data_IF_250059708046
#
_entry.id   IF_250059708046
#
_cell.length_a   1.000
_cell.length_b   1.000
_cell.length_c   1.000
_cell.angle_alpha   90.00
_cell.angle_beta   90.00
_cell.angle_gamma   90.00
#
_symmetry.space_group_name_H-M   'P 1'
#
loop_
_entity.id
_entity.type
_entity.pdbx_description
1 polymer ?
#
# COMPACT_ATOMS: atom_id res chain seq x y z
N UNK A 1 11.13 22.64 6.31
CA UNK A 1 12.49 22.09 6.90
C UNK A 1 12.43 20.73 6.92
N UNK A 2 13.57 20.21 5.78
CA UNK A 2 13.34 18.95 5.91
C UNK A 2 14.56 18.25 6.78
N UNK A 3 14.28 17.98 7.92
CA UNK A 3 15.23 17.46 8.70
C UNK A 3 15.36 16.10 8.31
N UNK A 4 16.52 15.88 7.75
CA UNK A 4 16.88 14.04 7.51
C UNK A 4 16.02 13.01 8.71
N UNK A 5 15.79 11.87 8.09
CA UNK A 5 15.46 10.73 9.73
C UNK A 5 16.80 10.35 10.35
N UNK A 6 15.97 10.17 11.29
CA UNK A 6 17.36 10.24 12.59
C UNK A 6 17.37 8.50 12.77
N UNK A 7 17.14 7.81 11.44
CA UNK A 7 17.10 6.42 11.48
C UNK A 7 17.95 5.61 9.67
N UNK A 8 19.26 5.16 9.88
CA UNK A 8 19.24 4.32 8.49
C UNK A 8 18.26 3.26 8.13
N UNK A 9 18.25 3.23 6.69
CA UNK A 9 17.46 2.06 6.08
C UNK A 9 17.32 0.66 6.61
N UNK A 10 18.62 0.55 7.03
CA UNK A 10 19.18 -0.78 7.66
C UNK A 10 18.76 -0.90 8.93
N UNK A 11 18.83 -0.24 9.91
CA UNK A 11 18.15 -0.35 10.98
C UNK A 11 16.73 -0.09 11.12
N UNK A 12 16.41 0.59 10.60
CA UNK A 12 14.93 0.50 10.08
C UNK A 12 14.21 -0.66 9.86
N UNK A 13 14.72 -1.27 8.78
CA UNK A 13 14.60 -2.01 8.15
C UNK A 13 14.54 -3.55 9.19
N UNK A 14 15.48 -3.74 10.00
CA UNK A 14 15.87 -4.48 10.90
C UNK A 14 14.37 -4.36 12.51
N UNK A 15 13.98 -3.32 12.84
CA UNK A 15 12.93 -2.82 13.36
C UNK A 15 11.60 -3.17 12.75
N UNK A 16 11.77 -3.64 11.44
CA UNK A 16 9.80 -3.79 10.99
C UNK A 16 10.00 -5.42 10.96
N UNK A 17 11.50 -6.08 10.58
CA UNK A 17 11.57 -7.38 10.60
C UNK A 17 11.11 -8.02 11.97
N UNK A 18 11.46 -7.56 12.77
CA UNK A 18 10.93 -7.94 14.65
C UNK A 18 9.29 -8.41 14.32
N UNK A 19 8.34 -7.75 13.38
CA UNK A 19 7.06 -7.96 13.58
C UNK A 19 6.38 -8.21 12.39
N UNK A 20 6.81 -8.41 11.19
CA UNK A 20 6.89 -8.36 9.82
C UNK A 20 7.86 -9.42 9.28
N UNK A 21 7.16 -9.89 8.23
CA UNK A 21 7.89 -11.10 7.40
C UNK A 21 8.86 -10.72 6.80
N UNK A 22 9.96 -10.84 7.10
CA UNK A 22 11.48 -10.62 6.28
C UNK A 22 10.96 -10.17 5.13
N UNK A 23 10.32 -11.12 3.93
CA UNK A 23 10.62 -11.43 2.68
C UNK A 23 9.19 -9.68 1.98
N UNK A 24 8.08 -9.11 3.33
CA UNK A 24 7.80 -8.37 3.12
C UNK A 24 8.23 -7.27 3.70
N UNK A 25 9.39 -7.07 4.17
CA UNK A 25 10.33 -5.58 3.90
C UNK A 25 11.42 -5.62 3.45
N UNK A 26 11.37 -4.99 1.98
CA UNK A 26 11.90 -4.98 0.70
C UNK A 26 13.19 -3.85 1.40
N UNK A 27 14.14 -3.91 0.84
CA UNK A 27 15.31 -2.99 0.75
C UNK A 27 16.10 -3.00 -0.83
N UNK A 28 16.25 -4.00 -1.20
CA UNK A 28 16.91 -4.08 -2.62
C UNK A 28 16.24 -3.77 -3.40
N UNK A 29 17.23 -2.62 -4.42
CA UNK A 29 16.84 -1.74 -5.40
C UNK A 29 16.26 -2.85 -6.34
N UNK A 30 16.34 -3.46 -6.95
CA UNK A 30 15.66 -4.55 -7.83
C UNK A 30 14.51 -4.71 -7.40
N UNK A 31 14.20 -5.27 -6.18
CA UNK A 31 12.41 -5.69 -5.77
C UNK A 31 11.98 -4.63 -5.59
N UNK A 32 12.96 -3.02 -5.01
CA UNK A 32 11.83 -1.94 -4.96
C UNK A 32 11.45 -1.18 -6.19
N UNK A 33 12.18 -1.33 -7.71
CA UNK A 33 12.10 -0.66 -8.52
C UNK A 33 10.40 -1.00 -8.87
N UNK A 34 9.26 -1.77 -9.24
CA UNK A 34 8.23 -1.50 -9.32
C UNK A 34 7.29 0.03 -8.56
N UNK A 35 7.72 0.47 -7.48
CA UNK A 35 7.30 0.94 -6.59
C UNK A 35 8.01 2.37 -6.76
N UNK A 36 9.42 2.76 -7.55
CA UNK A 36 9.67 4.00 -7.48
C UNK A 36 8.57 5.23 -8.35
N UNK A 37 7.42 4.89 -8.56
CA UNK A 37 6.16 5.61 -9.18
C UNK A 37 5.25 5.18 -9.31
N UNK A 38 3.79 5.97 -9.30
CA UNK A 38 2.57 5.73 -9.52
C UNK A 38 2.77 5.42 -11.08
N UNK A 39 1.03 5.86 -11.84
CA UNK A 39 0.83 5.53 -13.01
C UNK A 39 1.13 6.96 -13.56
N UNK A 40 2.36 8.06 -13.25
CA UNK A 40 2.45 8.98 -13.54
C UNK A 40 4.13 8.83 -13.62
N UNK A 41 3.83 8.11 -14.73
CA UNK A 41 5.79 7.52 -14.84
C UNK A 41 6.72 8.58 -14.89
N UNK A 42 6.68 10.07 -15.57
CA UNK A 42 7.39 10.84 -15.75
C UNK A 42 7.77 11.43 -14.34
N UNK A 43 7.77 10.88 -13.06
CA UNK A 43 8.35 10.67 -12.20
C UNK A 43 8.76 9.68 -11.27
N UNK A 44 9.72 9.31 -10.89
CA UNK A 44 10.09 8.95 -10.41
C UNK A 44 11.06 8.51 -9.30
N UNK A 45 10.41 8.34 -7.81
CA UNK A 45 12.07 8.22 -6.72
C UNK A 45 11.98 7.19 -5.93
N UNK A 46 13.07 6.52 -5.76
CA UNK A 46 13.51 5.49 -4.88
C UNK A 46 13.15 5.78 -3.46
N UNK A 47 12.23 5.11 -2.36
CA UNK A 47 12.01 4.74 -1.27
C UNK A 47 13.77 4.38 -0.39
N UNK A 48 13.44 4.83 0.74
CA UNK A 48 14.41 4.23 1.54
C UNK A 48 13.78 2.53 1.79
N UNK A 49 12.55 1.80 1.67
CA UNK A 49 12.43 0.63 1.75
C UNK A 49 10.63 0.35 1.29
N UNK A 50 10.53 -0.43 1.39
CA UNK A 50 8.88 -1.11 1.09
C UNK A 50 8.51 -1.60 2.33
N UNK A 51 7.56 -1.63 2.84
CA UNK A 51 7.04 -2.65 3.36
C UNK A 51 5.30 -3.19 2.99
N UNK A 52 5.47 -4.27 3.20
CA UNK A 52 4.01 -4.95 2.92
C UNK A 52 3.17 -5.91 4.25
N UNK A 53 3.11 -4.80 4.89
CA UNK A 53 2.17 -5.44 6.16
C UNK A 53 0.89 -6.29 5.93
N UNK A 54 0.44 -7.04 6.72
CA UNK A 54 -0.10 -8.22 6.30
C UNK A 54 -1.73 -8.03 7.18
N UNK A 55 -1.25 -7.09 8.47
CA UNK A 55 -2.13 -7.05 9.73
C UNK A 55 -2.67 -5.21 10.13
N UNK A 56 -3.43 -4.88 10.62
CA UNK A 56 -4.05 -3.60 10.71
C UNK A 56 -2.90 -3.11 12.19
N UNK A 57 -2.19 -4.05 12.97
CA UNK A 57 -1.60 -3.83 13.71
C UNK A 57 -0.61 -4.35 13.67
N UNK A 58 0.47 -3.83 12.35
CA UNK A 58 1.29 -4.28 11.82
C UNK A 58 1.54 -2.81 11.12
N UNK A 59 0.66 -2.24 10.60
CA UNK A 59 0.26 -1.15 10.25
C UNK A 59 0.92 -0.11 10.81
N UNK A 60 0.33 -0.18 12.23
CA UNK A 60 0.30 0.84 13.40
C UNK A 60 1.53 1.10 14.01
N UNK A 61 2.23 -0.47 14.15
CA UNK A 61 3.52 -0.55 14.88
C UNK A 61 4.76 0.49 13.55
N UNK A 62 4.34 0.05 12.20
CA UNK A 62 5.48 0.60 10.85
C UNK A 62 4.98 2.28 11.19
N UNK A 63 3.52 2.82 11.45
CA UNK A 63 3.38 4.23 11.88
C UNK A 63 3.84 4.82 12.82
N UNK A 64 4.41 3.64 14.04
CA UNK A 64 4.42 4.21 15.51
C UNK A 64 5.95 4.74 15.11
N UNK A 65 6.82 3.65 14.46
CA UNK A 65 8.21 3.93 14.57
C UNK A 65 8.48 5.16 13.51
N UNK A 66 8.17 4.73 12.01
CA UNK A 66 8.33 6.07 11.19
C UNK A 66 7.98 7.34 12.13
N UNK A 67 6.96 8.00 12.73
CA UNK A 67 6.94 8.90 13.68
C UNK A 67 7.83 9.30 14.39
N UNK A 68 7.92 8.38 15.83
CA UNK A 68 9.67 8.35 16.69
C UNK A 68 10.68 8.97 15.51
N UNK A 69 11.23 8.53 14.92
CA UNK A 69 12.40 8.53 13.68
C UNK A 69 11.50 9.92 12.85
N UNK A 70 10.96 10.28 12.70
CA UNK A 70 10.68 11.22 11.44
C UNK A 70 10.55 11.16 10.11
N UNK A 71 10.37 9.63 9.96
CA UNK A 71 10.23 8.89 8.84
C UNK A 71 8.96 9.27 7.59
N UNK A 72 9.09 9.90 6.88
CA UNK A 72 7.98 10.10 5.84
C UNK A 72 7.10 8.15 5.47
N UNK A 73 6.25 8.71 5.04
CA UNK A 73 5.31 7.16 5.15
C UNK A 73 4.32 7.65 3.58
N UNK A 74 4.34 6.64 2.87
CA UNK A 74 3.43 7.36 1.64
C UNK A 74 2.89 5.50 1.53
N UNK A 75 1.70 5.96 1.81
CA UNK A 75 0.44 4.75 1.55
C UNK A 75 0.31 4.34 0.11
N UNK A 76 0.45 3.04 -0.46
CA UNK A 76 0.47 2.82 -1.64
C UNK A 76 -0.77 1.65 -1.45
N UNK A 77 -1.59 1.82 -2.69
CA UNK A 77 -2.83 0.51 -3.47
C UNK A 77 -1.78 -0.30 -4.44
N UNK A 78 -2.46 -0.22 -5.47
CA UNK A 78 -1.91 -0.91 -6.55
C UNK A 78 -1.07 0.26 -7.63
N UNK A 79 -0.99 1.57 -6.78
CA UNK A 79 -0.31 2.88 -7.73
C UNK A 79 -0.67 2.84 -8.92
N UNK A 80 -2.06 3.09 -9.09
CA UNK A 80 -2.29 3.14 -10.92
C UNK A 80 -2.93 5.12 -10.65
N UNK A 81 -2.64 5.57 -9.88
CA UNK A 81 -3.10 6.93 -9.64
C UNK A 81 -2.38 7.89 -10.60
N UNK A 82 -2.54 8.89 -11.13
CA UNK A 82 -2.22 10.11 -11.98
C UNK A 82 -1.78 11.26 -11.27
N UNK A 83 -2.02 11.24 -10.10
CA UNK A 83 -1.54 12.58 -9.50
C UNK A 83 -0.67 12.57 -8.31
N UNK A 84 0.35 11.37 -8.58
CA UNK A 84 1.52 11.40 -7.50
C UNK A 84 1.32 11.07 -6.21
N UNK A 85 0.00 10.67 -5.96
CA UNK A 85 -0.39 10.00 -4.31
C UNK A 85 0.53 8.61 -3.37
N UNK A 86 0.54 8.34 -4.66
CA UNK A 86 1.21 6.97 -4.27
C UNK A 86 3.22 7.45 -5.02
N UNK A 87 3.45 8.23 -4.66
CA UNK A 87 4.66 8.52 -5.75
C UNK A 87 5.71 8.37 -4.36
N UNK A 88 7.09 7.64 -4.25
CA UNK A 88 7.76 7.55 -2.66
C UNK A 88 8.37 8.83 -2.45
N UNK A 89 8.69 8.74 -1.74
CA UNK A 89 9.44 9.99 -0.72
C UNK A 89 11.07 9.30 -1.20
N UNK A 90 12.40 9.70 -1.15
CA UNK A 90 13.38 9.04 -1.36
C UNK A 90 14.42 9.08 0.26
N UNK A 91 13.62 9.54 1.30
CA UNK A 91 13.88 9.52 2.84
C UNK A 91 12.61 8.69 3.39
N UNK A 92 12.05 8.00 3.10
CA UNK A 92 10.65 7.73 3.33
C UNK A 92 10.26 5.92 3.06
N UNK A 93 8.81 5.66 3.62
CA UNK A 93 8.71 4.32 3.59
C UNK A 93 7.61 4.35 2.54
N UNK A 94 7.45 3.71 1.65
CA UNK A 94 6.94 3.18 0.74
C UNK A 94 5.54 2.07 2.03
N UNK A 95 4.34 2.69 1.68
CA UNK A 95 3.68 1.11 3.02
C UNK A 95 2.57 0.34 1.89
N UNK A 96 2.73 -0.58 1.41
CA UNK A 96 2.02 -1.03 0.84
C UNK A 96 0.91 -1.79 1.20
N UNK A 97 -0.15 -1.54 0.59
CA UNK A 97 -1.86 -2.59 1.57
C UNK A 97 -1.57 -3.56 0.67
N UNK A 98 -0.95 -4.00 0.16
CA UNK A 98 -1.52 -5.24 -1.35
C UNK A 98 -1.84 -6.70 -0.71
N UNK A 99 -1.19 -6.58 0.41
CA UNK A 99 -2.11 -8.06 1.11
C UNK A 99 -3.34 -7.69 2.15
N UNK A 100 -3.53 -6.71 2.14
CA UNK A 100 -5.16 -6.53 2.78
C UNK A 100 -6.18 -6.76 1.32
N UNK A 101 -6.21 -7.53 0.93
CA UNK A 101 -7.08 -7.84 -0.25
C UNK A 101 -8.24 -8.87 -0.25
N UNK A 102 -8.80 -9.01 1.51
CA UNK A 102 -9.58 -9.52 1.61
C UNK A 102 -11.38 -8.64 1.79
N UNK A 103 -12.50 -9.41 0.93
CA UNK A 103 -13.48 -8.97 1.25
C UNK A 103 -14.46 -9.42 2.39
N UNK A 104 -14.76 -8.66 3.26
CA UNK A 104 -15.32 -9.15 4.63
C UNK A 104 -16.30 -9.39 5.03
N UNK A 105 -17.33 -8.48 4.22
CA UNK A 105 -18.75 -8.69 4.26
C UNK A 105 -19.72 -8.24 3.31
N UNK A 106 -20.69 -8.46 2.95
CA UNK A 106 -21.59 -8.25 1.64
C UNK A 106 -22.90 -8.63 1.91
N UNK A 107 -23.51 -7.33 2.15
CA UNK A 107 -25.10 -7.46 2.60
C UNK A 107 -25.62 -6.91 1.52
N UNK A 108 -26.35 -8.29 0.49
CA UNK A 108 -27.14 -7.68 -0.92
C UNK A 108 -28.19 -6.45 -1.16
N UNK A 109 -28.62 -6.68 0.66
CA UNK A 109 -29.48 -6.31 0.59
C UNK A 109 -30.07 -4.53 0.68
N UNK A 110 -28.88 -4.31 1.90
CA UNK A 110 -28.76 -2.91 2.07
C UNK A 110 -27.72 -2.74 0.47
N UNK A 111 -27.08 -3.16 -0.01
CA UNK A 111 -26.32 -3.13 -1.39
C UNK A 111 -24.73 -2.37 -0.72
N UNK A 112 -24.33 -2.70 0.21
CA UNK A 112 -23.04 -2.51 0.57
C UNK A 112 -21.94 -4.06 0.96
N UNK A 113 -20.61 -2.96 0.64
CA UNK A 113 -19.95 -3.98 0.75
C UNK A 113 -18.52 -3.71 1.49
N UNK A 114 -18.35 -4.45 2.58
CA UNK A 114 -16.65 -4.38 3.80
C UNK A 114 -15.92 -5.19 3.30
N UNK A 115 -14.74 -3.98 3.28
CA UNK A 115 -13.31 -5.00 2.21
C UNK A 115 -12.03 -4.21 3.07
N UNK A 116 -11.45 -5.14 2.55
CA UNK A 116 -9.61 -4.51 2.94
C UNK A 116 -9.08 -3.24 2.13
N UNK A 117 -8.58 -2.32 1.86
CA UNK A 117 -8.14 -1.46 1.29
C UNK A 117 -7.46 -2.07 -0.09
N UNK A 118 -6.92 -3.14 0.17
CA UNK A 118 -5.92 -4.32 -1.37
C UNK A 118 -7.14 -4.94 -2.17
N UNK A 119 -8.37 -4.35 -1.90
CA UNK A 119 -9.29 -5.28 -3.18
C UNK A 119 -9.34 -4.72 -4.16
N UNK A 120 -9.07 -5.74 -5.14
CA UNK A 120 -9.18 -4.93 -6.45
C UNK A 120 -10.13 -4.17 -6.84
N UNK A 121 -10.79 -3.76 -7.73
CA UNK A 121 -11.99 -3.21 -7.85
C UNK A 121 -12.67 -3.77 -8.83
N UNK A 122 -12.37 -4.64 -9.53
CA UNK A 122 -13.08 -5.79 -10.83
C UNK A 122 -13.79 -6.49 -9.66
N UNK A 123 -12.76 -6.89 -8.56
CA UNK A 123 -13.33 -8.46 -7.59
C UNK A 123 -14.35 -8.25 -7.24
N UNK A 124 -14.89 -6.70 -6.32
CA UNK A 124 -15.82 -6.57 -5.72
C UNK A 124 -17.09 -7.00 -6.73
N UNK A 125 -16.90 -6.29 -8.20
CA UNK A 125 -18.06 -7.05 -9.47
C UNK A 125 -18.20 -8.19 -9.68
N UNK A 126 -16.90 -8.53 -9.23
CA UNK A 126 -17.06 -10.31 -9.61
C UNK A 126 -17.43 -11.35 -8.52
N UNK A 127 -17.25 -10.75 -6.75
CA UNK A 127 -18.20 -11.48 -5.95
C UNK A 127 -19.55 -10.87 -6.16
N UNK A 128 -19.78 -9.56 -6.24
CA UNK A 128 -21.44 -9.42 -5.97
C UNK A 128 -22.66 -10.17 -7.43
N UNK A 129 -22.01 -10.09 -8.88
CA UNK A 129 -22.44 -10.58 -9.72
C UNK A 129 -23.25 -12.21 -9.54
N UNK A 130 -23.00 -12.74 -8.60
CA UNK A 130 -24.14 -13.75 -7.91
C UNK A 130 -25.40 -13.26 -7.27
N UNK A 131 -25.57 -12.00 -6.66
CA UNK A 131 -27.18 -11.27 -6.19
C UNK A 131 -27.49 -10.42 -7.49
N UNK A 132 -26.93 -10.50 -8.64
CA UNK A 132 -26.96 -9.67 -9.68
C UNK A 132 -27.23 -8.08 -9.41
N UNK A 133 -25.84 -8.08 -8.74
CA UNK A 133 -25.25 -6.45 -8.53
C UNK A 133 -24.18 -6.26 -8.80
N UNK A 134 -23.43 -5.06 -9.17
CA UNK A 134 -22.09 -4.62 -9.61
C UNK A 134 -21.44 -3.73 -8.88
N UNK A 135 -20.27 -3.11 -8.77
CA UNK A 135 -19.49 -2.16 -8.18
C UNK A 135 -19.56 -0.83 -9.02
N UNK A 136 -20.12 0.10 -8.97
CA UNK A 136 -20.79 1.36 -9.61
C UNK A 136 -19.43 1.96 -10.30
N UNK A 137 -18.07 2.30 -9.63
CA UNK A 137 -17.12 2.74 -10.00
C UNK A 137 -16.32 2.02 -10.80
N UNK A 138 -15.83 2.26 -12.21
CA UNK A 138 -15.69 1.97 -13.30
C UNK A 138 -14.23 2.91 -13.96
N UNK A 139 -13.18 2.60 -13.23
CA UNK A 139 -12.30 3.27 -14.20
C UNK A 139 -11.59 2.55 -15.21
N UNK A 140 -10.79 2.64 -16.11
CA UNK A 140 -9.76 2.41 -17.00
C UNK A 140 -9.01 1.72 -16.48
N UNK A 141 -8.30 1.42 -15.08
CA UNK A 141 -7.89 0.39 -14.62
C UNK A 141 -8.33 -0.44 -13.24
N UNK A 142 -9.65 -0.41 -13.65
CA UNK A 142 -10.03 -1.16 -12.33
C UNK A 142 -9.61 -2.88 -12.35
N UNK A 143 -8.94 -3.75 -13.36
CA UNK A 143 -7.70 -4.86 -13.09
C UNK A 143 -7.21 -4.91 -12.38
N UNK A 144 -6.73 -3.78 -11.92
CA UNK A 144 -5.57 -3.57 -10.98
C UNK A 144 -5.90 -2.62 -9.88
N UNK A 145 -6.44 -1.25 -9.85
CA UNK A 145 -6.92 -0.31 -8.97
C UNK A 145 -7.61 -0.95 -7.81
N UNK A 146 -7.23 -0.64 -6.91
CA UNK A 146 -7.88 -1.05 -5.31
C UNK A 146 -8.47 -0.10 -4.53
#
# INVERSE_FOLDING_TARGET
MNSKPKISAAELAEQFRAFIDPDFVITDNETMKPYECDGMSMYCEMPMLVVLPETAEQVQRVMRICNEHEVPVVARGAGTGLSAGAMPHKEGVVLSLAKFNRILDIDPLARTARLQPGVRNLAISEEVAQFGLYYGPDPSSQIACT
#
